data_IF_880235448932
#
_entry.id   IF_880235448932
#
_cell.length_a   1.000
_cell.length_b   1.000
_cell.length_c   1.000
_cell.angle_alpha   90.00
_cell.angle_beta   90.00
_cell.angle_gamma   90.00
#
_symmetry.space_group_name_H-M   'P 1'
#
loop_
_entity.id
_entity.type
_entity.pdbx_description
1 polymer ?
#
# COMPACT_ATOMS: atom_id res chain seq x y z
N UNK A 1 -3.70 -6.09 19.77
CA UNK A 1 -3.59 -5.46 17.72
C UNK A 1 -3.92 -6.88 17.52
N UNK A 2 -3.13 -8.21 17.57
CA UNK A 2 -3.29 -8.92 16.64
C UNK A 2 -4.89 -9.54 16.88
N UNK A 3 -5.29 -10.18 18.02
CA UNK A 3 -6.61 -10.52 18.61
C UNK A 3 -7.58 -9.42 18.49
N UNK A 4 -7.29 -7.66 18.62
CA UNK A 4 -8.16 -6.90 18.18
C UNK A 4 -8.87 -6.96 17.13
N UNK A 5 -7.80 -7.35 15.87
CA UNK A 5 -7.84 -6.99 14.77
C UNK A 5 -8.76 -7.86 14.23
N UNK A 6 -8.59 -9.29 14.62
CA UNK A 6 -9.55 -10.58 14.54
C UNK A 6 -10.77 -10.16 15.20
N UNK A 7 -11.25 -9.93 16.38
CA UNK A 7 -12.30 -9.51 17.01
C UNK A 7 -12.89 -8.68 15.96
N UNK A 8 -12.38 -7.81 15.67
CA UNK A 8 -12.97 -6.58 14.47
C UNK A 8 -13.20 -7.56 13.40
N UNK A 9 -12.78 -8.74 13.14
CA UNK A 9 -13.72 -9.60 11.40
C UNK A 9 -12.51 -9.73 10.66
N UNK A 10 -10.93 -8.85 10.68
CA UNK A 10 -10.07 -8.99 9.87
C UNK A 10 -9.43 -10.10 9.84
N UNK A 11 -9.00 -10.77 8.78
CA UNK A 11 -8.13 -11.73 8.43
C UNK A 11 -7.02 -11.25 8.66
N UNK A 12 -6.01 -11.66 9.89
CA UNK A 12 -4.68 -11.22 10.01
C UNK A 12 -3.83 -12.59 9.68
N UNK A 13 -2.83 -11.67 8.72
CA UNK A 13 -1.84 -12.97 8.39
C UNK A 13 -0.15 -12.08 8.72
N UNK A 14 0.60 -13.06 9.37
CA UNK A 14 1.81 -12.99 10.09
C UNK A 14 3.03 -13.00 9.50
N UNK A 15 4.22 -12.01 9.16
CA UNK A 15 5.31 -12.37 8.46
C UNK A 15 6.27 -12.57 9.84
N UNK A 16 7.15 -13.15 10.19
CA UNK A 16 8.46 -12.90 11.15
C UNK A 16 9.32 -13.54 10.67
N UNK A 17 10.51 -13.13 11.20
CA UNK A 17 12.07 -12.93 9.96
C UNK A 17 12.26 -14.37 10.91
N UNK A 18 12.16 -15.18 11.49
CA UNK A 18 12.25 -16.43 12.49
C UNK A 18 11.10 -17.20 12.40
N UNK A 19 9.81 -16.90 11.46
CA UNK A 19 9.19 -17.81 11.19
C UNK A 19 8.58 -18.43 12.62
N UNK A 20 8.17 -17.84 13.56
CA UNK A 20 7.54 -18.17 14.72
C UNK A 20 6.16 -17.84 14.58
N UNK A 21 5.61 -16.91 13.76
CA UNK A 21 4.03 -16.56 14.02
C UNK A 21 3.84 -16.74 12.39
N UNK A 22 3.05 -17.64 11.97
CA UNK A 22 2.63 -18.04 9.93
C UNK A 22 3.21 -18.18 9.44
N UNK A 23 4.45 -17.05 9.29
CA UNK A 23 5.16 -17.11 7.64
C UNK A 23 6.43 -16.96 8.06
N UNK A 24 7.87 -17.61 8.08
CA UNK A 24 9.05 -16.60 7.47
C UNK A 24 9.59 -16.22 6.62
N UNK A 25 10.09 -14.80 6.63
CA UNK A 25 9.93 -13.96 6.12
C UNK A 25 9.54 -12.38 5.69
N UNK A 26 10.10 -12.03 4.58
CA UNK A 26 8.72 -10.49 4.91
C UNK A 26 7.67 -10.27 4.30
N UNK A 27 6.85 -9.55 4.94
CA UNK A 27 5.72 -9.27 4.52
C UNK A 27 5.30 -9.22 3.15
N UNK A 28 5.68 -8.87 2.21
CA UNK A 28 6.14 -8.72 0.65
C UNK A 28 6.48 -10.33 -0.15
N UNK A 29 6.38 -11.47 0.80
CA UNK A 29 7.19 -12.37 0.38
C UNK A 29 5.82 -13.31 0.69
N UNK A 30 4.89 -12.80 1.85
CA UNK A 30 4.12 -13.62 2.38
C UNK A 30 2.76 -12.89 1.18
N UNK A 31 2.51 -12.05 0.84
CA UNK A 31 1.80 -11.02 0.65
C UNK A 31 1.73 -11.64 -1.17
N UNK A 32 3.30 -12.26 -1.46
CA UNK A 32 3.40 -12.67 -3.07
C UNK A 32 2.49 -14.29 -3.24
N UNK A 33 2.96 -15.17 -1.94
CA UNK A 33 2.43 -16.29 -2.13
C UNK A 33 0.85 -16.68 -1.78
N UNK A 34 0.62 -15.22 -0.94
CA UNK A 34 -1.32 -15.52 -0.61
C UNK A 34 -1.63 -14.89 -2.38
N UNK A 35 -1.04 -14.26 -2.86
CA UNK A 35 -1.69 -13.65 -4.35
C UNK A 35 -1.48 -14.92 -5.28
N UNK A 36 -0.91 -16.25 -4.86
CA UNK A 36 -0.07 -17.85 -5.41
C UNK A 36 -1.31 -18.56 -4.96
N UNK A 37 -1.50 -18.63 -3.84
CA UNK A 37 -1.87 -19.81 -3.44
C UNK A 37 -3.62 -19.38 -2.39
N UNK A 38 -4.56 -20.53 -2.93
CA UNK A 38 -5.76 -19.56 -2.12
C UNK A 38 -5.93 -20.43 -0.57
N UNK A 39 -4.69 -21.43 -0.50
CA UNK A 39 -4.64 -21.85 1.12
C UNK A 39 -4.83 -20.91 2.33
N UNK A 40 -4.84 -18.92 1.57
CA UNK A 40 -5.11 -18.43 2.51
C UNK A 40 -6.18 -17.44 2.65
N UNK A 41 -7.17 -18.41 2.03
CA UNK A 41 -8.25 -17.15 1.33
C UNK A 41 -9.29 -17.12 2.50
N UNK A 42 -9.80 -16.05 3.10
CA UNK A 42 -10.24 -16.39 4.21
C UNK A 42 -11.71 -16.71 3.51
N UNK A 43 -12.11 -17.56 4.55
CA UNK A 43 -13.48 -18.26 4.35
C UNK A 43 -14.65 -17.33 3.50
N UNK A 44 -15.96 -17.75 3.08
CA UNK A 44 -17.15 -17.62 2.31
C UNK A 44 -17.61 -16.48 3.44
N UNK A 45 -17.61 -15.15 4.02
CA UNK A 45 -17.73 -14.24 4.50
C UNK A 45 -17.08 -13.26 5.85
N UNK A 46 -15.26 -13.41 5.04
CA UNK A 46 -14.82 -12.48 5.56
C UNK A 46 -15.28 -10.75 4.60
N UNK A 47 -16.44 -10.27 5.22
CA UNK A 47 -16.93 -8.99 4.46
C UNK A 47 -15.91 -8.61 3.74
N UNK A 48 -16.37 -7.89 2.50
CA UNK A 48 -15.77 -6.26 1.59
C UNK A 48 -15.71 -5.19 2.34
N UNK A 49 -15.51 -5.12 3.64
CA UNK A 49 -15.49 -3.77 4.84
C UNK A 49 -13.97 -3.23 5.42
N UNK A 50 -13.47 -2.03 4.93
CA UNK A 50 -12.93 -1.38 5.21
C UNK A 50 -13.30 -0.23 5.91
N UNK A 51 -13.39 -0.33 7.14
CA UNK A 51 -14.21 0.97 8.00
C UNK A 51 -13.88 2.12 7.83
N UNK A 52 -13.62 2.89 7.44
CA UNK A 52 -12.91 4.31 7.38
C UNK A 52 -13.10 4.95 8.74
N UNK A 53 -11.91 5.44 9.09
CA UNK A 53 -12.36 6.23 10.52
C UNK A 53 -11.42 7.52 9.94
N UNK A 54 -12.44 8.61 9.92
CA UNK A 54 -12.52 10.02 9.96
C UNK A 54 -11.05 10.62 9.70
N UNK A 55 -10.54 10.52 8.33
CA UNK A 55 -9.92 11.56 7.53
C UNK A 55 -10.50 11.28 6.14
N UNK A 56 -10.06 12.78 5.66
CA UNK A 56 -10.91 13.69 4.78
C UNK A 56 -10.29 12.14 3.74
N UNK A 57 -10.92 11.61 2.89
CA UNK A 57 -10.17 10.49 1.84
C UNK A 57 -9.75 12.42 1.07
N UNK A 58 -8.18 11.98 0.84
CA UNK A 58 -8.19 12.83 -0.01
C UNK A 58 -8.62 12.40 -1.70
N UNK A 59 -9.38 13.01 -2.37
CA UNK A 59 -9.69 12.45 -3.56
C UNK A 59 -8.59 11.90 -4.21
N UNK A 60 -9.30 10.79 -4.51
CA UNK A 60 -8.16 9.65 -5.19
C UNK A 60 -8.49 10.49 -6.43
N UNK A 61 -7.45 10.76 -6.42
CA UNK A 61 -6.57 12.02 -7.59
C UNK A 61 -7.12 11.61 -8.76
N UNK A 62 -7.98 12.72 -9.39
CA UNK A 62 -9.52 12.64 -10.27
C UNK A 62 -8.65 11.91 -11.92
N UNK A 63 -7.12 11.94 -11.66
CA UNK A 63 -6.70 11.55 -13.11
C UNK A 63 -5.34 10.49 -12.97
N UNK A 64 -5.78 9.32 -12.40
CA UNK A 64 -5.01 8.43 -13.30
C UNK A 64 -5.53 6.86 -11.88
N UNK A 65 -7.11 6.97 -12.62
CA UNK A 65 -7.46 5.46 -12.40
C UNK A 65 -7.22 4.15 -13.61
N UNK A 66 -5.66 4.35 -12.84
CA UNK A 66 -5.21 3.34 -14.30
C UNK A 66 -6.24 2.09 -14.06
N UNK A 67 -7.03 1.46 -15.29
CA UNK A 67 -7.76 0.82 -15.56
C UNK A 67 -7.54 -0.24 -14.81
N UNK A 68 -8.11 -0.60 -13.55
CA UNK A 68 -8.37 -1.80 -12.75
C UNK A 68 -9.49 -2.58 -13.33
N UNK A 69 -9.08 -3.09 -14.77
CA UNK A 69 -9.89 -4.15 -14.92
C UNK A 69 -10.08 -5.98 -14.37
N UNK A 70 -11.07 -5.33 -13.03
CA UNK A 70 -11.33 -6.41 -11.79
C UNK A 70 -11.98 -7.37 -12.69
N UNK A 71 -11.10 -8.48 -12.82
CA UNK A 71 -11.71 -10.00 -13.25
C UNK A 71 -12.51 -10.56 -11.98
N UNK A 72 -13.41 -11.20 -12.83
CA UNK A 72 -14.60 -11.68 -11.59
C UNK A 72 -13.59 -13.04 -10.63
N UNK A 73 -13.34 -13.26 -9.85
CA UNK A 73 -12.44 -13.85 -8.76
C UNK A 73 -11.16 -13.55 -8.85
N UNK A 74 -10.70 -12.04 -8.67
CA UNK A 74 -9.54 -11.68 -8.05
C UNK A 74 -9.52 -11.28 -6.65
N UNK A 75 -9.02 -12.07 -5.62
CA UNK A 75 -8.86 -11.87 -4.41
C UNK A 75 -8.75 -10.88 -3.72
N UNK A 76 -7.85 -9.93 -4.23
CA UNK A 76 -7.74 -8.73 -3.85
C UNK A 76 -8.18 -7.07 -4.31
N UNK A 77 -9.08 -6.34 -3.68
CA UNK A 77 -9.32 -4.59 -4.68
C UNK A 77 -8.17 -3.81 -4.36
N UNK A 78 -7.58 -3.40 -3.32
CA UNK A 78 -6.50 -2.75 -3.06
C UNK A 78 -5.77 -3.18 -2.02
N UNK A 79 -4.30 -2.74 -2.49
CA UNK A 79 -3.72 -2.51 -0.88
C UNK A 79 -3.30 -1.37 -0.42
N UNK A 80 -3.05 -1.01 0.75
CA UNK A 80 -2.83 0.15 1.79
C UNK A 80 -1.54 -0.33 2.79
N UNK A 81 -0.71 0.24 2.21
CA UNK A 81 0.80 0.36 3.24
C UNK A 81 1.58 1.34 3.91
N UNK A 82 2.11 1.05 5.12
CA UNK A 82 2.84 1.73 4.92
C UNK A 82 4.25 0.98 5.75
N UNK A 83 5.46 1.41 5.65
CA UNK A 83 6.42 0.89 6.05
C UNK A 83 7.91 1.40 5.47
N UNK A 84 8.95 0.53 5.43
CA UNK A 84 10.25 1.03 5.06
C UNK A 84 10.46 1.02 3.79
N UNK A 85 11.04 2.05 3.14
CA UNK A 85 11.10 2.64 1.66
C UNK A 85 11.50 1.45 0.67
N UNK A 86 12.28 0.48 1.08
CA UNK A 86 12.52 -1.21 0.32
C UNK A 86 10.90 -2.01 0.74
N UNK A 87 10.88 -1.84 1.10
CA UNK A 87 8.98 -2.88 1.09
C UNK A 87 8.42 -2.15 0.16
N UNK A 88 7.68 -0.72 0.37
CA UNK A 88 6.99 -0.02 0.14
C UNK A 88 7.36 -0.08 -1.87
N UNK A 89 8.97 -0.25 -2.16
CA UNK A 89 9.27 -0.41 -3.32
C UNK A 89 8.29 -1.79 -3.99
N UNK A 90 9.50 -2.89 -3.47
CA UNK A 90 8.92 -4.25 -3.41
C UNK A 90 7.37 -4.29 -3.78
N UNK A 91 6.63 -3.91 -3.07
CA UNK A 91 5.25 -3.90 -3.09
C UNK A 91 4.44 -3.34 -4.44
N UNK A 92 4.87 -2.17 -4.41
CA UNK A 92 4.38 -1.38 -5.64
C UNK A 92 4.99 -2.08 -7.17
N UNK A 93 6.31 -3.02 -7.41
CA UNK A 93 6.53 -3.81 -8.23
C UNK A 93 5.47 -4.74 -8.60
N UNK A 94 5.29 -5.67 -7.34
CA UNK A 94 3.99 -6.94 -7.31
C UNK A 94 2.44 -6.38 -7.56
N UNK A 95 2.37 -5.10 -6.86
CA UNK A 95 0.87 -4.61 -7.30
C UNK A 95 0.93 -4.18 -8.87
N UNK A 96 2.02 -3.65 -9.34
CA UNK A 96 1.98 -3.06 -10.72
C UNK A 96 2.15 -4.04 -11.34
N UNK A 97 2.87 -5.07 -11.37
CA UNK A 97 2.82 -6.68 -12.42
C UNK A 97 1.55 -7.12 -12.48
N UNK A 98 0.35 -6.54 -11.28
CA UNK A 98 -1.21 -7.94 -11.47
C UNK A 98 -1.76 -6.51 -11.59
N UNK A 99 -1.74 -5.16 -11.64
CA UNK A 99 -2.71 -4.53 -12.09
C UNK A 99 -3.20 -3.93 -11.03
N UNK A 100 -2.95 -4.41 -9.65
CA UNK A 100 -3.48 -4.14 -8.39
C UNK A 100 -3.64 -2.31 -7.67
N UNK A 101 -4.56 -1.96 -7.55
CA UNK A 101 -3.73 -0.26 -6.86
C UNK A 101 -3.64 -0.47 -5.95
N UNK A 102 -2.61 0.40 -5.47
CA UNK A 102 -2.36 0.50 -3.83
C UNK A 102 -1.64 1.73 -3.59
N UNK A 103 -2.00 1.57 -2.72
CA UNK A 103 -1.53 3.23 -2.20
C UNK A 103 -0.35 3.13 -0.86
N UNK A 104 0.38 4.22 -0.57
CA UNK A 104 1.82 3.79 0.10
C UNK A 104 1.60 5.14 0.90
N UNK A 105 2.02 5.08 2.30
CA UNK A 105 1.85 6.29 2.77
C UNK A 105 3.57 6.39 3.47
N UNK A 106 4.19 7.54 2.71
CA UNK A 106 5.71 7.31 2.86
C UNK A 106 5.98 7.96 4.17
N UNK A 107 7.03 8.02 4.50
CA UNK A 107 8.17 8.15 5.63
C UNK A 107 8.88 9.28 4.87
N UNK A 108 9.21 10.80 4.95
CA UNK A 108 10.17 11.67 4.65
C UNK A 108 10.90 12.07 5.69
N UNK A 109 12.26 12.58 6.00
CA UNK A 109 12.37 13.59 6.77
C UNK A 109 11.89 14.56 6.84
N UNK A 110 11.68 14.99 7.68
CA UNK A 110 10.35 16.67 7.80
C UNK A 110 11.06 17.40 8.76
N UNK A 111 11.05 18.62 8.39
CA UNK A 111 11.55 19.99 9.45
C UNK A 111 10.29 20.83 10.07
N UNK A 112 9.41 21.02 9.03
CA UNK A 112 8.56 22.30 9.43
C UNK A 112 7.23 21.34 9.31
N UNK A 113 6.73 20.50 8.87
CA UNK A 113 5.58 19.73 8.91
C UNK A 113 4.25 20.36 8.16
N UNK A 114 4.66 21.73 7.59
CA UNK A 114 3.77 22.45 6.82
C UNK A 114 4.00 23.46 5.06
N UNK A 115 5.30 22.78 4.65
CA UNK A 115 5.33 22.04 3.32
C UNK A 115 6.10 23.99 3.53
N UNK A 116 6.37 24.47 4.35
CA UNK A 116 7.68 25.33 3.83
C UNK A 116 9.26 25.28 3.95
N UNK A 117 9.38 24.18 4.38
CA UNK A 117 10.92 23.93 4.66
C UNK A 117 11.62 22.88 3.41
N UNK A 118 11.10 22.43 2.49
CA UNK A 118 10.70 21.34 1.73
C UNK A 118 11.46 20.12 1.78
N UNK A 119 11.97 20.06 3.16
CA UNK A 119 13.02 19.02 3.55
C UNK A 119 12.07 17.22 3.06
N UNK A 120 10.58 17.26 2.91
CA UNK A 120 10.12 16.09 2.84
C UNK A 120 9.72 15.94 1.62
N UNK A 121 10.37 16.02 0.43
CA UNK A 121 10.24 16.19 -0.92
C UNK A 121 10.35 14.64 -1.15
N UNK A 122 9.57 13.97 -1.80
CA UNK A 122 9.87 12.68 -2.39
C UNK A 122 9.41 12.86 -3.86
N UNK A 123 10.57 12.09 -4.37
CA UNK A 123 10.46 12.14 -6.07
C UNK A 123 8.90 11.30 -6.96
N UNK A 124 8.67 11.58 -7.61
CA UNK A 124 7.47 11.34 -8.16
C UNK A 124 7.80 11.11 -10.13
N UNK A 125 6.90 10.46 -10.20
CA UNK A 125 7.10 10.09 -11.95
C UNK A 125 6.34 10.91 -12.34
N UNK A 126 6.36 11.41 -13.70
CA UNK A 126 5.80 12.50 -14.40
C UNK A 126 5.36 12.20 -15.71
N UNK A 127 4.50 12.41 -16.22
CA UNK A 127 3.69 12.16 -17.54
C UNK A 127 4.44 12.04 -18.91
N UNK A 128 6.02 12.87 -19.07
CA UNK A 128 6.66 12.80 -20.13
C UNK A 128 8.06 12.11 -19.68
N UNK A 129 7.99 11.27 -18.93
CA UNK A 129 9.24 10.08 -18.15
C UNK A 129 10.33 11.22 -17.22
N UNK A 130 10.13 12.18 -16.83
CA UNK A 130 11.10 12.92 -16.16
C UNK A 130 10.41 12.88 -14.88
N UNK A 131 11.31 13.29 -13.88
CA UNK A 131 11.45 13.31 -12.09
C UNK A 131 10.42 14.54 -11.74
N UNK A 132 9.72 14.85 -11.10
CA UNK A 132 8.72 15.59 -10.15
C UNK A 132 9.13 15.47 -8.68
N UNK A 133 8.58 16.30 -8.28
CA UNK A 133 8.96 16.53 -6.68
C UNK A 133 7.77 16.33 -6.15
N UNK A 134 7.15 16.22 -5.06
CA UNK A 134 5.83 16.28 -4.01
C UNK A 134 5.90 16.37 -2.46
N UNK A 135 5.33 17.39 -2.25
CA UNK A 135 5.91 17.62 -0.50
C UNK A 135 4.94 16.07 0.27
N UNK A 136 5.42 15.28 1.19
CA UNK A 136 4.52 14.65 1.51
C UNK A 136 4.12 14.99 2.74
N UNK A 137 4.33 15.84 3.74
CA UNK A 137 3.76 17.03 4.77
C UNK A 137 2.78 17.63 4.43
N UNK A 138 2.59 17.84 2.93
CA UNK A 138 1.06 18.46 2.46
C UNK A 138 0.86 18.14 1.14
N UNK A 139 0.89 17.11 0.72
CA UNK A 139 0.67 16.76 -0.65
C UNK A 139 0.54 15.07 -0.81
N UNK A 140 1.22 14.63 0.58
CA UNK A 140 1.18 12.76 1.24
C UNK A 140 0.39 13.26 1.89
N UNK A 141 0.80 12.30 3.27
CA UNK A 141 1.85 11.26 3.06
C UNK A 141 1.25 10.39 1.93
N UNK A 142 0.41 9.79 1.89
CA UNK A 142 -0.14 9.29 0.55
C UNK A 142 -0.37 9.30 -0.53
N UNK A 143 0.53 8.53 -1.16
CA UNK A 143 0.64 8.76 -2.19
C UNK A 143 0.29 7.48 -3.60
N UNK A 144 -0.26 7.25 -4.77
CA UNK A 144 -0.27 6.31 -5.35
C UNK A 144 1.07 5.10 -5.46
N UNK A 145 1.20 3.71 -5.47
CA UNK A 145 2.79 3.19 -5.12
C UNK A 145 2.88 3.48 -6.30
N UNK A 146 2.44 3.19 -7.99
CA UNK A 146 2.81 3.69 -9.24
C UNK A 146 3.70 5.31 -9.57
N UNK A 147 3.01 6.03 -8.86
CA UNK A 147 3.61 7.09 -9.22
C UNK A 147 4.53 7.71 -8.27
N UNK A 148 4.85 6.94 -7.12
CA UNK A 148 6.30 7.28 -6.59
C UNK A 148 7.30 7.11 -7.44
N UNK A 149 8.27 7.38 -7.58
CA UNK A 149 9.51 7.43 -7.96
C UNK A 149 10.44 6.39 -6.84
N UNK A 150 11.14 5.47 -7.35
CA UNK A 150 11.17 4.17 -6.14
C UNK A 150 13.09 4.44 -6.36
N UNK A 151 13.83 5.27 -7.39
CA UNK A 151 15.26 5.26 -7.63
C UNK A 151 15.78 6.39 -6.80
#
# INVERSE_FOLDING_TARGET
MENEMKELGHSVLMATDDGTRDFYGSVTKLFENYLQNSDFAPGPGAGDHLTMNKGQAGQVSKGLVNKYNRQEGDPVRCVYACGPHGMLSKLSEVTGRRGIPCEVSLEERMGCGVGACLSCACKVKTGNGGAGYRRVCVEGPVFQSGEVNWE
#
